data_IF_140449419433
#
_entry.id   IF_140449419433
#
_cell.length_a   1.000
_cell.length_b   1.000
_cell.length_c   1.000
_cell.angle_alpha   90.00
_cell.angle_beta   90.00
_cell.angle_gamma   90.00
#
_symmetry.space_group_name_H-M   'P 1'
#
loop_
_entity.id
_entity.type
_entity.pdbx_description
1 polymer ?
#
# COMPACT_ATOMS: atom_id res chain seq x y z
N UNK A 1 -11.84 20.79 -10.61
CA UNK A 1 -10.62 20.25 -10.19
C UNK A 1 -11.08 19.15 -9.20
N UNK A 2 -11.43 18.25 -9.13
CA UNK A 2 -12.17 17.33 -8.10
C UNK A 2 -11.45 16.50 -7.22
N UNK A 3 -11.65 16.83 -5.92
CA UNK A 3 -11.00 15.52 -4.65
C UNK A 3 -11.31 14.25 -5.43
N UNK A 4 -11.09 13.43 -4.70
CA UNK A 4 -10.88 12.27 -4.46
C UNK A 4 -12.19 12.52 -3.20
N UNK A 5 -13.57 12.48 -3.71
CA UNK A 5 -14.60 11.99 -2.67
C UNK A 5 -14.96 10.45 -2.75
N UNK A 6 -14.43 9.71 -1.02
CA UNK A 6 -14.98 8.65 -1.39
C UNK A 6 -16.55 8.72 -1.68
N UNK A 7 -16.65 7.59 -2.71
CA UNK A 7 -18.43 7.87 -3.48
C UNK A 7 -18.77 6.70 -2.74
N UNK A 8 -20.21 6.99 -2.07
CA UNK A 8 -20.97 6.10 -1.63
C UNK A 8 -20.92 4.65 -3.05
N UNK A 9 -21.07 3.43 -2.27
CA UNK A 9 -21.36 2.20 -3.45
C UNK A 9 -22.33 2.54 -4.23
N UNK A 10 -22.50 2.35 -5.31
CA UNK A 10 -23.57 2.55 -6.79
C UNK A 10 -25.08 1.53 -6.41
N UNK A 11 -25.91 2.49 -6.59
CA UNK A 11 -27.35 1.54 -6.23
C UNK A 11 -27.23 0.23 -6.53
N UNK A 12 -27.40 -1.16 -5.82
CA UNK A 12 -27.94 -2.02 -6.02
C UNK A 12 -26.33 -2.74 -5.55
N UNK A 13 -25.16 -2.65 -5.77
CA UNK A 13 -24.34 -3.33 -4.95
C UNK A 13 -24.38 -3.97 -3.78
N UNK A 14 -24.24 -4.98 -3.80
CA UNK A 14 -23.96 -6.18 -2.39
C UNK A 14 -22.75 -5.64 -1.62
N UNK A 15 -21.61 -4.90 -2.30
CA UNK A 15 -20.84 -5.33 -1.80
C UNK A 15 -20.26 -3.57 -0.98
N UNK A 16 -20.27 -3.66 0.71
CA UNK A 16 -19.80 -2.47 1.32
C UNK A 16 -18.73 -2.03 0.80
N UNK A 17 -18.48 -0.60 0.70
CA UNK A 17 -17.10 -0.27 -0.06
C UNK A 17 -17.12 1.11 -0.71
N UNK A 18 -15.91 2.08 -0.82
CA UNK A 18 -15.95 3.20 -1.57
C UNK A 18 -15.09 3.08 -2.66
N UNK A 19 -16.34 3.33 -3.98
CA UNK A 19 -15.82 2.81 -5.15
C UNK A 19 -14.92 4.57 -5.31
N UNK A 20 -13.21 3.96 -5.90
CA UNK A 20 -12.51 4.89 -6.67
C UNK A 20 -12.77 5.20 -8.24
N UNK A 21 -12.82 6.62 -8.08
CA UNK A 21 -12.85 7.26 -9.81
C UNK A 21 -11.67 6.59 -10.47
N UNK A 22 -11.37 5.64 -11.23
CA UNK A 22 -10.22 5.08 -11.66
C UNK A 22 -9.76 6.32 -12.98
N UNK A 23 -8.92 6.71 -12.97
CA UNK A 23 -8.23 7.34 -14.04
C UNK A 23 -6.99 6.57 -14.88
N UNK A 24 -7.49 5.42 -14.50
CA UNK A 24 -6.45 4.20 -15.51
C UNK A 24 -7.50 3.25 -15.92
N UNK A 25 -6.87 3.07 -17.07
CA UNK A 25 -7.39 1.98 -17.88
C UNK A 25 -7.25 0.39 -17.21
N UNK A 26 -8.09 -0.48 -17.50
CA UNK A 26 -8.17 -1.70 -17.30
C UNK A 26 -7.15 -2.45 -17.37
N UNK A 27 -6.19 -2.69 -18.85
CA UNK A 27 -5.01 -2.78 -18.72
C UNK A 27 -3.68 -2.14 -18.06
N UNK A 28 -3.91 -1.16 -17.84
CA UNK A 28 -2.67 -0.55 -16.77
C UNK A 28 -3.36 -0.94 -15.61
N UNK A 29 -3.75 -1.31 -15.16
CA UNK A 29 -4.10 -1.82 -14.15
C UNK A 29 -3.48 -3.23 -13.88
N UNK A 30 -3.67 -4.26 -14.83
CA UNK A 30 -3.15 -5.22 -14.65
C UNK A 30 -1.55 -5.27 -15.08
N UNK A 31 -1.23 -4.28 -15.94
CA UNK A 31 0.29 -4.12 -15.67
C UNK A 31 0.93 -3.76 -14.42
N UNK A 32 -0.20 -3.53 -13.53
CA UNK A 32 0.40 -2.01 -12.53
C UNK A 32 0.45 -3.36 -11.73
N UNK A 33 -0.51 -4.39 -11.63
CA UNK A 33 0.05 -5.48 -10.82
C UNK A 33 1.10 -6.72 -10.95
N UNK A 34 1.37 -6.70 -12.58
CA UNK A 34 2.24 -7.16 -12.61
C UNK A 34 3.44 -7.22 -12.24
N UNK A 35 4.10 -5.88 -12.51
CA UNK A 35 5.07 -5.46 -12.12
C UNK A 35 5.32 -5.02 -10.82
N UNK A 36 4.19 -5.22 -9.90
CA UNK A 36 4.35 -5.14 -8.28
C UNK A 36 4.37 -6.74 -8.00
N UNK A 37 4.47 -7.93 -8.78
CA UNK A 37 4.74 -8.97 -7.99
C UNK A 37 3.72 -9.56 -8.13
N UNK A 38 2.36 -9.00 -8.01
CA UNK A 38 1.20 -9.59 -7.59
C UNK A 38 0.97 -10.96 -9.07
N UNK A 39 -0.11 -12.14 -8.24
CA UNK A 39 0.19 -12.32 -6.95
C UNK A 39 0.86 -12.56 -5.97
N UNK A 40 1.37 -12.40 -4.87
CA UNK A 40 2.56 -12.61 -4.14
C UNK A 40 2.53 -14.13 -4.02
N UNK A 41 3.57 -15.01 -4.32
CA UNK A 41 3.22 -16.31 -4.52
C UNK A 41 2.79 -16.83 -2.72
N UNK A 42 2.50 -18.14 -2.45
CA UNK A 42 2.02 -18.91 -1.58
C UNK A 42 3.24 -20.07 -1.49
N UNK A 43 3.61 -20.22 -0.13
CA UNK A 43 4.14 -21.50 0.60
C UNK A 43 3.18 -22.18 0.04
N UNK A 44 3.62 -23.88 0.35
CA UNK A 44 3.76 -24.83 -0.85
C UNK A 44 1.94 -25.36 0.10
N UNK A 45 1.84 -24.69 1.40
CA UNK A 45 1.08 -24.95 1.82
C UNK A 45 -0.51 -24.40 2.75
N UNK A 46 -0.71 -23.56 1.58
CA UNK A 46 -1.81 -22.55 2.20
C UNK A 46 -3.16 -21.87 1.47
N UNK A 47 -4.13 -22.96 1.58
CA UNK A 47 -5.22 -23.37 0.84
C UNK A 47 -6.39 -22.31 2.36
N UNK A 48 -5.65 -21.45 3.20
CA UNK A 48 -6.11 -20.88 4.95
C UNK A 48 -6.94 -19.96 3.86
N UNK A 49 -8.12 -19.47 4.70
CA UNK A 49 -9.33 -18.58 4.42
C UNK A 49 -8.50 -17.18 4.65
N UNK A 50 -7.40 -16.83 6.07
CA UNK A 50 -6.44 -15.94 5.92
C UNK A 50 -5.73 -15.31 5.09
N UNK A 51 -5.21 -16.48 4.12
CA UNK A 51 -4.33 -15.93 2.80
C UNK A 51 -4.88 -15.67 1.91
N UNK A 52 -5.87 -16.01 1.54
CA UNK A 52 -6.99 -15.51 0.40
C UNK A 52 -7.15 -14.37 0.86
N UNK A 53 -8.06 -14.01 1.74
CA UNK A 53 -8.24 -12.45 2.39
C UNK A 53 -6.49 -11.67 2.03
N UNK A 54 -5.74 -12.06 2.17
CA UNK A 54 -4.07 -11.48 2.67
C UNK A 54 -4.35 -10.92 0.78
N UNK A 55 -4.12 -12.03 -0.33
CA UNK A 55 -3.66 -12.00 -1.60
C UNK A 55 -4.72 -10.74 -2.21
N UNK A 56 -6.05 -11.26 -1.76
CA UNK A 56 -7.06 -10.09 -2.32
C UNK A 56 -6.59 -8.74 -1.86
N UNK A 57 -6.44 -8.72 -0.26
CA UNK A 57 -6.19 -7.57 -0.31
C UNK A 57 -5.16 -6.45 -0.48
N UNK A 58 -3.96 -7.28 -0.79
CA UNK A 58 -2.58 -7.15 -1.39
C UNK A 58 -3.11 -6.99 -3.02
N UNK A 59 -3.83 -6.98 -3.60
CA UNK A 59 -4.19 -6.87 -5.15
C UNK A 59 -4.97 -5.48 -5.09
N UNK A 60 -6.11 -5.57 -4.11
CA UNK A 60 -7.06 -4.48 -3.87
C UNK A 60 -6.34 -3.06 -3.68
N UNK A 61 -5.02 -3.13 -2.45
CA UNK A 61 -5.03 -2.05 -2.13
C UNK A 61 -3.37 -1.44 -2.86
N UNK A 62 -3.08 -2.43 -3.60
CA UNK A 62 -2.04 -1.95 -4.93
C UNK A 62 -2.27 -1.39 -5.69
N UNK A 63 -3.74 -2.40 -6.74
CA UNK A 63 -4.74 -0.97 -7.26
C UNK A 63 -4.91 -0.58 -7.38
N UNK A 64 -5.27 0.59 -5.77
CA UNK A 64 -6.22 1.31 -5.53
C UNK A 64 -5.28 2.58 -5.35
N UNK A 65 -3.86 2.09 -4.71
CA UNK A 65 -2.69 2.90 -4.56
C UNK A 65 -2.55 3.08 -6.38
N UNK A 66 -2.30 2.81 -6.74
CA UNK A 66 -1.93 3.07 -8.15
C UNK A 66 -2.66 3.76 -8.72
N UNK A 67 -4.41 3.64 -8.89
CA UNK A 67 -5.58 4.27 -9.38
C UNK A 67 -5.39 6.03 -8.87
N UNK A 68 -4.86 6.29 -7.51
CA UNK A 68 -5.04 7.31 -6.81
C UNK A 68 -4.16 7.86 -7.24
N UNK A 69 -2.93 7.75 -7.38
CA UNK A 69 -1.87 8.36 -7.71
C UNK A 69 -1.48 8.70 -9.25
N UNK A 70 -1.49 7.80 -10.18
CA UNK A 70 -1.51 8.10 -11.39
C UNK A 70 -1.53 8.95 -12.22
N UNK A 71 -3.06 9.75 -11.72
CA UNK A 71 -3.61 11.28 -12.38
C UNK A 71 -2.33 11.52 -12.24
N UNK A 72 -1.81 12.15 -10.87
CA UNK A 72 -0.68 13.19 -10.61
C UNK A 72 1.20 12.65 -10.51
N UNK A 73 1.02 11.37 -11.51
CA UNK A 73 2.37 11.06 -11.09
C UNK A 73 3.10 11.48 -12.01
N UNK A 74 4.45 11.60 -11.96
CA UNK A 74 5.51 12.52 -13.60
C UNK A 74 4.83 11.34 -14.46
N UNK A 75 4.95 11.84 -15.76
CA UNK A 75 4.15 11.16 -16.74
C UNK A 75 3.09 10.10 -16.59
N UNK A 76 2.20 9.86 -15.82
CA UNK A 76 1.42 8.58 -15.87
C UNK A 76 1.78 7.33 -14.72
N UNK A 77 2.92 8.01 -14.74
CA UNK A 77 3.94 6.36 -14.22
C UNK A 77 3.95 6.34 -12.48
N UNK A 78 2.93 5.96 -11.95
CA UNK A 78 3.17 6.07 -10.68
C UNK A 78 4.00 4.85 -9.71
N UNK A 79 4.11 3.85 -10.81
CA UNK A 79 5.31 2.67 -10.00
C UNK A 79 6.17 2.77 -10.93
N UNK A 80 7.34 2.46 -9.95
CA UNK A 80 8.87 2.56 -10.58
C UNK A 80 9.41 1.51 -9.83
N UNK A 81 9.65 0.46 -10.53
CA UNK A 81 10.50 -0.41 -9.63
C UNK A 81 11.81 -0.22 -8.90
N UNK A 82 11.74 -0.26 -7.57
CA UNK A 82 13.41 0.37 -7.16
C UNK A 82 13.24 1.81 -6.41
N UNK A 83 11.92 2.36 -6.84
CA UNK A 83 11.67 3.33 -6.41
C UNK A 83 11.28 3.43 -4.84
N UNK A 84 10.87 4.96 -3.99
CA UNK A 84 10.97 5.08 -3.11
C UNK A 84 9.82 4.05 -2.02
N UNK A 85 9.74 3.39 -1.11
CA UNK A 85 8.71 2.71 -0.85
C UNK A 85 7.66 3.61 -0.36
N UNK A 86 6.40 2.93 0.08
CA UNK A 86 5.47 3.54 0.51
C UNK A 86 5.35 4.54 1.77
N UNK A 87 6.50 3.66 2.32
CA UNK A 87 6.97 4.93 3.84
C UNK A 87 7.43 6.12 3.59
N UNK A 88 8.21 5.78 2.88
CA UNK A 88 8.92 7.32 2.38
C UNK A 88 8.23 8.37 2.04
N UNK A 89 6.88 7.77 1.03
CA UNK A 89 6.40 8.58 0.01
C UNK A 89 4.98 9.45 0.86
N UNK A 90 5.04 8.61 2.11
CA UNK A 90 3.91 9.33 3.05
C UNK A 90 4.55 9.84 4.14
N UNK A 91 5.72 9.39 4.26
CA UNK A 91 6.62 10.74 5.57
C UNK A 91 6.91 11.73 4.53
N UNK A 92 7.51 11.86 3.50
CA UNK A 92 7.90 13.01 2.62
C UNK A 92 6.23 14.16 1.87
N UNK A 93 5.51 13.57 2.53
CA UNK A 93 4.24 14.32 2.11
C UNK A 93 4.21 15.91 2.52
N UNK A 94 4.08 17.08 1.66
CA UNK A 94 4.12 18.28 2.07
C UNK A 94 3.44 18.69 3.51
N UNK A 95 4.56 19.13 4.43
CA UNK A 95 3.48 19.22 5.51
C UNK A 95 2.84 20.67 5.25
N UNK A 96 1.35 20.93 5.07
CA UNK A 96 0.93 22.16 5.25
C UNK A 96 -0.07 21.99 6.30
N UNK A 97 1.02 22.26 7.52
CA UNK A 97 0.37 22.14 8.56
C UNK A 97 0.12 21.10 9.55
N UNK A 98 0.05 21.40 10.50
CA UNK A 98 0.19 20.07 11.86
C UNK A 98 -1.47 19.10 11.84
N UNK A 99 -2.21 19.24 10.78
CA UNK A 99 -3.07 18.41 10.59
C UNK A 99 -2.91 16.97 9.99
N UNK A 100 -1.78 17.64 8.59
CA UNK A 100 -1.32 16.83 7.45
C UNK A 100 -0.69 15.73 8.22
N UNK A 101 0.64 15.81 8.98
CA UNK A 101 1.22 15.68 9.92
C UNK A 101 0.46 14.27 11.01
N UNK A 102 -0.38 14.87 11.44
CA UNK A 102 -1.25 14.09 12.54
C UNK A 102 -2.14 12.60 11.83
N UNK A 103 -2.53 13.48 10.53
CA UNK A 103 -3.23 12.09 9.94
C UNK A 103 -2.18 11.22 9.20
N UNK A 104 -0.46 11.67 8.67
CA UNK A 104 -0.09 10.57 8.37
C UNK A 104 1.04 9.64 9.50
N UNK A 105 0.84 10.01 10.56
CA UNK A 105 1.50 9.14 11.55
C UNK A 105 -0.11 8.60 12.29
N UNK A 106 -1.11 8.92 12.27
CA UNK A 106 -2.27 8.11 12.45
C UNK A 106 -2.49 6.74 11.21
N UNK A 107 -1.83 7.25 10.04
CA UNK A 107 -2.20 6.38 9.00
C UNK A 107 -0.67 4.87 9.82
N UNK A 108 0.30 5.55 10.06
CA UNK A 108 1.36 4.38 10.44
C UNK A 108 1.09 3.51 11.53
N UNK A 109 0.51 4.46 12.61
CA UNK A 109 -0.39 3.77 14.06
C UNK A 109 -1.29 2.61 13.30
N UNK A 110 -2.52 3.28 12.49
CA UNK A 110 -3.00 2.20 12.33
C UNK A 110 -2.55 0.94 11.14
N UNK A 111 -1.49 1.32 10.84
CA UNK A 111 -0.93 -0.30 9.94
C UNK A 111 -0.24 -0.84 11.12
N UNK A 112 0.52 -0.30 11.72
CA UNK A 112 1.16 -1.27 13.40
C UNK A 112 0.21 -1.99 14.08
N UNK A 113 -0.96 -1.35 13.75
CA UNK A 113 -1.86 -2.13 15.02
C UNK A 113 -2.81 -3.38 14.37
N UNK A 114 -2.04 -3.21 12.93
CA UNK A 114 -3.02 -4.27 11.82
C UNK A 114 -5.13 -3.75 12.41
N UNK A 115 -4.94 -2.25 12.43
CA UNK A 115 -5.67 -1.44 12.32
C UNK A 115 -7.17 -2.21 11.03
N UNK A 116 -8.12 -2.54 11.16
CA UNK A 116 -9.07 -2.69 9.88
C UNK A 116 -8.85 -1.20 9.15
N UNK A 117 -8.63 0.01 9.46
CA UNK A 117 -8.95 1.20 9.10
C UNK A 117 -7.19 1.33 7.61
N UNK A 118 -5.87 0.50 8.28
CA UNK A 118 -5.11 0.70 7.73
C UNK A 118 -5.01 1.39 6.95
N UNK A 119 -5.38 0.50 5.60
CA UNK A 119 -5.43 0.28 4.05
C UNK A 119 -6.14 1.34 4.18
N UNK A 120 -7.22 1.79 4.16
CA UNK A 120 -7.95 3.00 3.65
C UNK A 120 -7.06 4.15 3.84
N UNK A 121 -6.70 4.24 5.00
CA UNK A 121 -5.94 5.54 5.36
C UNK A 121 -4.86 5.47 4.17
N UNK A 122 -3.91 4.34 3.89
CA UNK A 122 -2.76 4.25 3.29
C UNK A 122 -3.17 4.98 1.85
N UNK A 123 -4.39 4.48 1.05
CA UNK A 123 -4.65 4.93 -0.46
C UNK A 123 -5.36 6.69 0.07
N UNK A 124 -5.60 7.08 1.32
CA UNK A 124 -6.09 8.43 1.39
C UNK A 124 -4.60 9.12 1.36
N UNK A 125 -3.80 8.74 1.99
CA UNK A 125 -2.41 9.31 2.16
C UNK A 125 -1.61 9.28 0.55
N UNK A 126 -1.71 7.93 -0.08
CA UNK A 126 -0.99 7.70 -1.21
C UNK A 126 -1.40 8.92 -2.10
N UNK A 127 -2.98 9.60 -2.30
CA UNK A 127 -3.62 10.26 -3.00
C UNK A 127 -3.37 11.67 -3.01
N UNK A 128 -2.63 12.06 -1.69
CA UNK A 128 -1.69 13.09 -0.95
C UNK A 128 -0.83 13.71 -2.28
N UNK A 129 0.19 12.03 -2.54
CA UNK A 129 1.66 12.58 -2.47
C UNK A 129 1.73 12.70 -3.77
N UNK A 130 0.70 13.83 -4.17
CA UNK A 130 0.77 14.58 -5.53
C UNK A 130 2.39 14.29 -6.28
N UNK A 131 2.75 14.57 -7.35
CA UNK A 131 3.59 14.26 -8.10
C UNK A 131 4.86 13.22 -7.65
N UNK A 132 4.33 12.44 -6.77
CA UNK A 132 5.37 11.41 -6.34
C UNK A 132 5.15 9.92 -7.25
N UNK A 133 6.02 9.28 -7.03
CA UNK A 133 6.01 7.88 -7.68
C UNK A 133 6.76 6.58 -6.38
N UNK A 134 5.93 5.36 -6.27
CA UNK A 134 5.87 4.49 -5.65
C UNK A 134 6.41 3.38 -6.30
N UNK A 135 7.02 2.35 -5.34
CA UNK A 135 7.83 1.14 -5.42
C UNK A 135 6.33 0.39 -4.75
N UNK A 136 5.00 -0.32 -5.62
CA UNK A 136 4.25 -0.50 -5.11
C UNK A 136 4.37 -2.36 -4.91
N UNK A 137 5.62 -2.54 -5.25
CA UNK A 137 5.91 -3.74 -4.18
C UNK A 137 6.09 -3.77 -3.00
N UNK A 138 6.29 -3.13 -1.98
CA UNK A 138 6.28 -2.41 -0.76
C UNK A 138 4.95 -2.12 -0.21
N UNK A 139 4.18 -1.39 -1.42
CA UNK A 139 1.99 -1.77 -0.66
C UNK A 139 2.19 -3.15 -0.86
N UNK A 140 2.22 -3.93 -1.77
CA UNK A 140 1.44 -5.33 -1.73
C UNK A 140 1.82 -6.16 -0.90
N UNK A 141 3.39 -5.95 -0.48
CA UNK A 141 3.79 -7.00 1.33
C UNK A 141 3.29 -5.87 1.90
N UNK A 142 3.33 -5.00 1.79
CA UNK A 142 2.50 -4.16 3.67
C UNK A 142 1.21 -5.06 3.64
N UNK A 143 0.64 -4.51 2.45
CA UNK A 143 -1.05 -4.98 2.61
C UNK A 143 -1.58 -6.59 2.80
N UNK A 144 -0.40 -7.25 2.63
CA UNK A 144 -0.32 -9.04 2.73
C UNK A 144 0.11 -9.17 4.45
N UNK A 145 0.73 -8.02 4.88
CA UNK A 145 1.51 -8.63 6.40
C UNK A 145 0.39 -8.07 7.46
N UNK A 146 -0.90 -7.01 6.59
CA UNK A 146 -1.49 -6.30 7.51
C UNK A 146 -2.95 -7.16 7.52
N UNK A 147 -3.19 -7.88 6.17
CA UNK A 147 -4.74 -8.73 6.20
C UNK A 147 -5.20 -9.63 7.94
N UNK A 148 -6.60 -9.22 7.73
CA UNK A 148 -7.28 -10.24 8.55
C UNK A 148 -6.64 -10.81 9.83
N UNK A 149 -5.63 -9.83 10.63
CA UNK A 149 -4.87 -10.43 11.91
C UNK A 149 -4.96 -8.78 12.95
N UNK A 150 -4.82 -8.60 14.10
CA UNK A 150 -4.66 -7.94 14.87
C UNK A 150 -3.29 -7.43 15.06
N UNK A 151 -2.42 -8.08 14.34
CA UNK A 151 -1.33 -8.11 14.36
C UNK A 151 -0.66 -8.54 13.26
N UNK A 152 0.60 -7.57 13.16
CA UNK A 152 0.93 -7.97 11.51
C UNK A 152 1.70 -8.83 11.49
N UNK A 153 1.50 -9.88 9.82
CA UNK A 153 2.26 -10.78 10.03
C UNK A 153 3.71 -10.63 9.56
N UNK A 154 4.42 -11.96 10.26
CA UNK A 154 5.92 -12.06 9.86
C UNK A 154 5.72 -12.52 8.51
N UNK A 155 6.51 -12.29 7.34
CA UNK A 155 7.06 -12.87 6.47
C UNK A 155 8.61 -14.01 6.64
N UNK A 156 8.65 -15.08 6.20
CA UNK A 156 9.91 -15.78 6.12
C UNK A 156 10.37 -15.73 4.71
N UNK A 157 9.81 -15.03 3.52
CA UNK A 157 10.08 -14.83 2.62
C UNK A 157 9.99 -13.28 2.15
N UNK A 158 10.85 -12.68 1.34
CA UNK A 158 10.71 -11.59 0.69
C UNK A 158 10.41 -11.64 -0.95
N UNK A 159 8.73 -11.51 -1.04
CA UNK A 159 8.28 -11.92 -2.49
C UNK A 159 8.07 -11.31 -3.67
N UNK A 160 8.80 -9.83 -3.06
CA UNK A 160 8.76 -8.89 -4.42
C UNK A 160 10.17 -8.07 -4.51
N UNK A 161 11.19 -9.14 -3.55
CA UNK A 161 12.51 -8.40 -4.01
C UNK A 161 13.06 -6.85 -3.45
N UNK A 162 12.06 -6.25 -2.75
CA UNK A 162 12.12 -4.83 -2.13
C UNK A 162 12.94 -4.65 -0.99
N UNK A 163 13.47 -4.43 -0.33
CA UNK A 163 14.39 -4.38 0.99
C UNK A 163 15.37 -5.49 0.96
N UNK A 164 16.10 -5.53 -0.20
CA UNK A 164 16.88 -6.92 -0.02
C UNK A 164 17.54 -7.06 1.27
N UNK A 165 17.88 -6.30 2.25
CA UNK A 165 18.70 -6.58 2.96
C UNK A 165 17.62 -7.34 4.09
N UNK A 166 16.28 -6.86 4.39
CA UNK A 166 15.24 -7.40 5.38
C UNK A 166 15.29 -8.98 6.24
N UNK A 167 15.86 -9.76 5.45
CA UNK A 167 16.39 -11.11 5.96
C UNK A 167 17.31 -11.49 6.25
N UNK A 168 18.34 -10.62 6.10
CA UNK A 168 19.89 -10.46 6.30
C UNK A 168 20.24 -11.07 7.63
N UNK A 169 20.61 -12.44 7.64
CA UNK A 169 20.68 -13.52 9.04
C UNK A 169 19.30 -13.88 10.24
N UNK A 170 18.22 -13.37 9.35
CA UNK A 170 17.19 -13.61 10.31
C UNK A 170 16.01 -14.54 9.20
N UNK A 171 15.21 -15.47 10.22
CA UNK A 171 14.41 -16.10 9.81
C UNK A 171 12.87 -15.41 9.51
N UNK A 172 12.97 -14.27 9.52
CA UNK A 172 11.55 -13.96 9.73
C UNK A 172 11.94 -12.33 9.40
N UNK A 173 10.88 -11.66 8.90
CA UNK A 173 11.47 -10.13 9.01
C UNK A 173 9.36 -9.40 8.87
N UNK A 174 9.22 -8.55 9.54
CA UNK A 174 8.57 -7.62 9.39
C UNK A 174 8.28 -6.58 8.22
N UNK A 175 7.39 -6.33 7.62
CA UNK A 175 7.30 -5.66 6.29
C UNK A 175 6.41 -3.82 7.08
N UNK A 176 5.96 -4.36 8.04
CA UNK A 176 5.71 -2.89 8.66
C UNK A 176 6.65 -2.63 9.49
N UNK A 177 7.48 -3.17 10.11
CA UNK A 177 8.93 -2.71 10.50
C UNK A 177 9.67 -1.58 9.24
N UNK A 178 9.48 -2.49 8.13
CA UNK A 178 10.47 -1.84 7.11
C UNK A 178 10.18 -0.14 6.29
N UNK A 179 8.46 -0.10 6.74
CA UNK A 179 7.83 0.48 6.54
C UNK A 179 7.78 1.81 7.02
N UNK A 180 8.24 1.49 8.49
CA UNK A 180 7.90 2.61 9.53
C UNK A 180 9.16 3.38 9.76
N UNK A 181 10.24 2.56 9.51
CA UNK A 181 11.53 2.64 9.37
C UNK A 181 12.20 3.67 8.30
N UNK A 182 11.77 3.84 7.23
CA UNK A 182 11.55 4.40 6.13
C UNK A 182 10.85 5.75 5.99
N UNK A 183 9.31 5.38 6.36
CA UNK A 183 8.53 6.71 6.97
C UNK A 183 9.37 7.74 7.94
N UNK A 184 9.64 7.02 9.19
CA UNK A 184 10.32 7.69 10.02
C UNK A 184 11.67 8.51 9.62
N UNK A 185 12.72 7.63 8.77
CA UNK A 185 13.73 8.32 7.94
C UNK A 185 13.08 9.88 7.30
N UNK A 186 12.24 9.76 6.20
CA UNK A 186 11.87 10.21 5.50
C UNK A 186 10.88 11.50 6.31
N UNK A 187 10.43 11.53 7.29
CA UNK A 187 10.25 12.67 8.20
C UNK A 187 11.37 13.33 8.67
N UNK A 188 12.28 12.69 9.10
CA UNK A 188 14.02 13.41 9.83
C UNK A 188 14.41 14.26 8.60
N UNK A 189 14.32 13.65 7.48
CA UNK A 189 14.62 14.34 6.65
C UNK A 189 14.23 15.97 6.29
#
# INVERSE_FOLDING_TARGET
MTRARGWAAPPGSDHPGAALKIAATTRALYQAAADAELPLPLGYDSSTRYQLLARDNALATTLAVYAVMTATAPGGQAHVPGGPSIGTVIGGLPRRGTTQEITAIATMRAIEHGSRQAMSRLIHDAARARGSVVDLRTVAVLAFAVAGSSRAQQLTTNPTGHWLHALDGQESWTPVYEVSRDFTAAMAA
#
